data_IF_053473683349
#
_entry.id   IF_053473683349
#
_cell.length_a   1.000
_cell.length_b   1.000
_cell.length_c   1.000
_cell.angle_alpha   90.00
_cell.angle_beta   90.00
_cell.angle_gamma   90.00
#
_symmetry.space_group_name_H-M   'P 1'
#
loop_
_entity.id
_entity.type
_entity.pdbx_description
1 polymer ?
#
# COMPACT_ATOMS: atom_id res chain seq x y z
N UNK A 1 -37.19 -22.48 8.14
CA UNK A 1 -36.44 -21.57 8.07
C UNK A 1 -37.30 -19.95 7.31
N UNK A 2 -38.16 -19.42 8.41
CA UNK A 2 -39.16 -18.46 7.73
C UNK A 2 -38.90 -17.46 6.65
N UNK A 3 -39.26 -17.20 5.36
CA UNK A 3 -38.72 -16.24 4.64
C UNK A 3 -37.91 -15.05 5.28
N UNK A 4 -38.78 -14.51 6.00
CA UNK A 4 -38.60 -13.34 6.66
C UNK A 4 -37.43 -13.52 7.69
N UNK A 5 -37.15 -14.85 8.38
CA UNK A 5 -35.85 -14.85 8.92
C UNK A 5 -34.73 -14.89 7.69
N UNK A 6 -34.65 -15.43 7.00
CA UNK A 6 -33.31 -15.38 5.78
C UNK A 6 -33.38 -13.86 5.57
N UNK A 7 -34.28 -13.15 5.44
CA UNK A 7 -34.31 -11.84 4.62
C UNK A 7 -33.80 -11.22 5.74
N UNK A 8 -33.79 -11.26 7.18
CA UNK A 8 -33.11 -10.26 8.09
C UNK A 8 -31.75 -10.81 8.50
N UNK A 9 -31.43 -11.70 8.13
CA UNK A 9 -29.74 -12.82 8.85
C UNK A 9 -29.44 -12.05 7.02
N UNK A 10 -29.77 -12.01 5.89
CA UNK A 10 -28.65 -11.68 5.30
C UNK A 10 -28.41 -9.79 4.72
N UNK A 11 -30.07 -9.27 5.69
CA UNK A 11 -29.85 -8.21 5.25
C UNK A 11 -28.74 -7.54 6.65
N UNK A 12 -29.03 -8.11 7.40
CA UNK A 12 -27.73 -7.47 8.60
C UNK A 12 -26.69 -8.03 8.12
N UNK A 13 -26.57 -9.20 7.36
CA UNK A 13 -24.71 -9.83 7.02
C UNK A 13 -24.43 -8.95 5.90
N UNK A 14 -25.02 -8.65 5.37
CA UNK A 14 -24.87 -6.89 4.14
C UNK A 14 -24.19 -6.24 5.11
N UNK A 15 -24.97 -5.33 6.18
CA UNK A 15 -24.34 -4.31 6.45
C UNK A 15 -22.72 -4.31 7.57
N UNK A 16 -22.89 -5.92 8.26
CA UNK A 16 -21.69 -6.42 8.21
C UNK A 16 -20.28 -6.28 7.61
N UNK A 17 -20.78 -6.75 6.24
CA UNK A 17 -19.80 -7.17 5.10
C UNK A 17 -19.23 -5.66 5.14
N UNK A 18 -20.04 -4.86 4.81
CA UNK A 18 -19.88 -3.51 4.29
C UNK A 18 -18.90 -2.88 5.72
N UNK A 19 -19.58 -2.97 6.81
CA UNK A 19 -18.32 -2.23 7.76
C UNK A 19 -17.35 -3.22 7.78
N UNK A 20 -17.11 -4.13 7.66
CA UNK A 20 -15.60 -4.99 7.56
C UNK A 20 -14.83 -4.54 6.01
N UNK A 21 -15.09 -4.32 5.20
CA UNK A 21 -14.77 -4.05 3.86
C UNK A 21 -14.25 -2.65 4.11
N UNK A 22 -14.65 -1.74 4.84
CA UNK A 22 -14.68 -0.21 5.36
C UNK A 22 -13.41 -0.31 6.28
N UNK A 23 -14.08 -0.90 7.35
CA UNK A 23 -12.59 -1.60 8.72
C UNK A 23 -11.15 -1.81 7.74
N UNK A 24 -11.03 -2.85 7.01
CA UNK A 24 -10.08 -3.46 6.55
C UNK A 24 -8.98 -2.19 5.56
N UNK A 25 -9.64 -1.48 4.37
CA UNK A 25 -9.77 -0.97 3.64
C UNK A 25 -9.04 0.54 4.05
N UNK A 26 -9.97 0.69 5.41
CA UNK A 26 -9.42 2.62 6.04
C UNK A 26 -7.94 1.61 6.54
N UNK A 27 -7.53 0.19 7.15
CA UNK A 27 -6.66 0.20 7.98
C UNK A 27 -5.16 -0.39 6.78
N UNK A 28 -5.55 -0.67 5.76
CA UNK A 28 -4.71 -0.84 5.05
C UNK A 28 -4.55 0.46 4.34
N UNK A 29 -4.60 1.48 4.67
CA UNK A 29 -4.68 2.76 3.68
C UNK A 29 -3.49 2.79 4.84
N UNK A 30 -3.78 3.02 6.25
CA UNK A 30 -2.67 3.75 7.44
C UNK A 30 -1.70 2.79 7.03
N UNK A 31 -1.50 1.42 7.31
CA UNK A 31 -0.39 0.93 7.16
C UNK A 31 0.68 0.75 5.86
N UNK A 32 0.30 1.36 5.02
CA UNK A 32 0.48 1.77 3.61
C UNK A 32 1.66 3.40 3.65
N UNK A 33 0.15 4.25 4.07
CA UNK A 33 1.15 5.39 4.60
C UNK A 33 2.52 5.36 5.68
N UNK A 34 1.93 5.00 6.88
CA UNK A 34 3.34 4.22 7.99
C UNK A 34 4.35 3.66 7.25
N UNK A 35 4.34 2.76 6.23
CA UNK A 35 5.28 2.10 5.22
C UNK A 35 6.01 2.85 4.53
N UNK A 36 5.13 3.50 4.08
CA UNK A 36 5.77 4.80 2.79
C UNK A 36 6.70 5.87 3.60
N UNK A 37 5.99 6.33 4.82
CA UNK A 37 6.63 7.29 5.36
C UNK A 37 8.18 6.45 6.20
N UNK A 38 8.17 5.42 6.47
CA UNK A 38 9.34 4.75 7.65
C UNK A 38 10.59 4.33 6.47
N UNK A 39 10.35 4.33 5.15
CA UNK A 39 10.72 3.66 3.99
C UNK A 39 11.84 4.99 3.37
N UNK A 40 11.19 6.17 3.29
CA UNK A 40 11.73 7.26 2.94
C UNK A 40 13.04 8.05 3.97
N UNK A 41 13.82 8.91 3.36
CA UNK A 41 14.35 9.96 4.59
C UNK A 41 13.08 11.46 4.39
N UNK A 42 12.81 12.19 5.51
CA UNK A 42 12.12 13.35 5.61
C UNK A 42 12.22 14.12 4.71
N UNK A 43 13.59 14.81 4.41
CA UNK A 43 13.81 15.34 3.56
C UNK A 43 15.03 15.40 2.49
N UNK A 44 15.32 15.85 1.35
CA UNK A 44 16.18 15.56 0.08
C UNK A 44 17.66 15.52 1.06
N UNK A 45 17.75 16.68 1.93
CA UNK A 45 18.55 17.71 2.74
C UNK A 45 19.27 16.35 3.59
N UNK A 46 18.10 15.71 4.45
CA UNK A 46 18.68 14.82 5.73
C UNK A 46 19.74 13.28 4.81
N UNK A 47 18.95 13.75 3.44
CA UNK A 47 19.22 11.73 2.68
C UNK A 47 20.54 12.38 2.05
N UNK A 48 21.45 13.24 1.58
CA UNK A 48 22.49 13.37 1.09
C UNK A 48 23.33 13.98 1.95
N UNK A 49 23.33 14.76 3.11
CA UNK A 49 23.98 14.44 3.90
C UNK A 49 24.11 13.45 4.87
N UNK A 50 23.40 12.17 5.03
CA UNK A 50 24.01 10.80 4.77
C UNK A 50 24.95 10.25 3.98
N UNK A 51 24.24 10.52 2.55
CA UNK A 51 25.03 9.97 1.85
C UNK A 51 26.85 10.89 1.69
N UNK A 52 26.80 12.04 1.77
CA UNK A 52 28.18 12.58 2.14
C UNK A 52 29.02 11.83 3.12
N UNK A 53 28.20 11.47 4.17
CA UNK A 53 29.12 10.81 5.18
C UNK A 53 29.74 9.41 4.96
N UNK A 54 28.33 8.55 4.07
CA UNK A 54 28.88 7.35 4.03
C UNK A 54 30.06 7.42 2.59
N UNK A 55 29.91 8.65 1.44
CA UNK A 55 30.86 8.44 0.61
C UNK A 55 32.27 9.64 1.33
N UNK A 56 32.41 9.77 2.20
CA UNK A 56 33.89 10.24 2.92
C UNK A 56 33.95 8.72 3.91
N UNK A 57 33.27 7.90 4.39
CA UNK A 57 33.97 6.64 4.62
C UNK A 57 34.54 5.44 3.53
N UNK A 58 33.59 5.61 2.86
CA UNK A 58 33.78 5.04 1.46
C UNK A 58 35.16 5.47 0.92
N UNK A 59 35.45 6.53 0.52
CA UNK A 59 36.81 7.49 0.37
C UNK A 59 37.76 7.14 0.95
N UNK A 60 37.69 6.54 2.38
CA UNK A 60 39.02 5.95 3.35
C UNK A 60 38.96 4.56 2.83
N UNK A 61 38.13 4.25 2.65
CA UNK A 61 38.13 2.69 2.20
C UNK A 61 37.43 1.66 3.42
N UNK A 62 37.45 2.70 4.72
CA UNK A 62 36.26 2.25 5.58
C UNK A 62 35.35 1.42 5.35
N UNK A 63 35.65 0.75 4.89
CA UNK A 63 34.15 -0.55 4.69
C UNK A 63 33.07 -0.72 5.85
N UNK A 64 33.87 -1.13 6.74
CA UNK A 64 33.34 -1.59 8.08
C UNK A 64 32.60 -0.42 8.67
N UNK A 65 33.29 0.85 8.92
CA UNK A 65 32.65 2.38 9.24
C UNK A 65 31.43 2.48 8.23
N UNK A 66 31.49 2.27 7.13
CA UNK A 66 30.40 2.53 5.73
C UNK A 66 28.96 1.56 6.68
N UNK A 67 29.69 0.48 6.70
CA UNK A 67 28.53 -0.55 6.88
C UNK A 67 27.54 -0.05 8.50
N UNK A 68 28.35 0.25 9.68
CA UNK A 68 28.04 0.37 10.82
C UNK A 68 26.97 1.80 10.40
N UNK A 69 27.34 2.55 9.43
CA UNK A 69 26.32 4.33 9.26
C UNK A 69 24.71 3.45 8.78
N UNK A 70 25.02 2.61 7.88
CA UNK A 70 24.18 1.70 7.68
C UNK A 70 23.06 1.70 8.69
N UNK A 71 23.54 0.51 9.47
CA UNK A 71 23.00 -0.45 10.58
C UNK A 71 21.93 -0.08 11.75
N UNK A 72 21.13 -0.39 11.38
CA UNK A 72 19.73 0.17 12.14
C UNK A 72 18.96 0.73 11.33
N UNK A 73 18.98 1.01 10.27
CA UNK A 73 18.13 2.09 10.03
C UNK A 73 17.36 1.58 8.87
N UNK A 74 16.22 1.59 9.02
CA UNK A 74 15.12 1.19 8.12
C UNK A 74 14.81 1.74 6.64
N UNK A 75 15.34 2.70 6.99
CA UNK A 75 15.46 3.31 5.42
C UNK A 75 15.68 2.54 4.01
N UNK A 76 15.12 2.86 3.22
CA UNK A 76 15.57 2.21 1.53
C UNK A 76 17.30 2.07 1.83
N UNK A 77 17.82 3.43 1.17
CA UNK A 77 19.01 3.93 0.98
C UNK A 77 19.71 3.31 1.51
N UNK A 78 20.20 3.48 2.73
CA UNK A 78 21.41 2.48 4.02
C UNK A 78 20.97 1.06 3.54
N UNK A 79 19.68 1.03 3.88
CA UNK A 79 19.50 -0.70 3.74
C UNK A 79 20.52 -1.34 2.24
N UNK A 80 20.46 -0.62 1.06
CA UNK A 80 20.21 -0.62 -0.20
C UNK A 80 22.14 -1.12 -0.19
N UNK A 81 22.71 0.06 0.25
CA UNK A 81 23.51 0.81 0.68
C UNK A 81 24.75 -0.25 1.24
N UNK A 82 23.93 -0.81 2.48
CA UNK A 82 24.35 -1.88 3.64
C UNK A 82 24.60 -3.19 2.35
N UNK A 83 23.44 -3.12 1.84
CA UNK A 83 23.85 -4.81 0.89
C UNK A 83 24.77 -4.64 -0.21
N UNK A 84 25.28 -3.66 -0.31
CA UNK A 84 25.97 -3.43 -1.49
C UNK A 84 27.70 -3.47 -1.33
N UNK A 85 27.54 -3.18 0.27
CA UNK A 85 28.97 -2.88 0.50
C UNK A 85 29.55 -4.43 1.41
N UNK A 86 28.50 -5.31 1.91
CA UNK A 86 28.54 -6.79 1.91
C UNK A 86 29.00 -7.38 1.04
N UNK A 87 28.17 -6.75 -0.33
CA UNK A 87 28.36 -7.78 -1.46
C UNK A 87 29.62 -7.44 -2.57
N UNK A 88 30.33 -6.01 -2.15
CA UNK A 88 30.94 -5.75 -2.61
C UNK A 88 32.48 -6.71 -3.60
N UNK A 89 32.57 -7.91 -3.20
CA UNK A 89 33.61 -8.39 -4.13
C UNK A 89 32.88 -9.82 -5.22
N UNK A 90 31.61 -9.47 -5.32
CA UNK A 90 31.36 -9.73 -6.61
C UNK A 90 31.02 -9.18 -7.90
N UNK A 91 31.78 -7.78 -8.11
CA UNK A 91 31.89 -6.67 -8.95
C UNK A 91 30.96 -5.83 -8.72
N UNK A 92 30.92 -4.55 -9.10
CA UNK A 92 30.89 -3.50 -9.44
C UNK A 92 29.14 -3.44 -10.10
N UNK A 93 29.42 -4.31 -11.10
CA UNK A 93 28.02 -4.18 -12.07
C UNK A 93 26.51 -5.11 -11.64
N UNK A 94 27.64 -6.44 -10.96
CA UNK A 94 26.18 -7.18 -10.07
C UNK A 94 26.46 -6.96 -8.98
N UNK A 95 26.41 -5.83 -8.29
CA UNK A 95 25.97 -4.88 -7.12
C UNK A 95 24.89 -4.38 -7.68
N UNK A 96 25.13 -3.70 -8.71
CA UNK A 96 24.68 -2.30 -9.16
C UNK A 96 22.75 -3.50 -9.25
N UNK A 97 23.00 -4.34 -10.33
CA UNK A 97 22.02 -5.02 -10.52
C UNK A 97 21.06 -5.89 -9.24
N UNK A 98 22.04 -6.19 -8.00
CA UNK A 98 21.11 -6.55 -6.92
C UNK A 98 20.67 -5.77 -6.01
N UNK A 99 20.96 -4.53 -6.18
CA UNK A 99 20.34 -2.89 -5.29
C UNK A 99 19.12 -3.05 -6.16
N UNK A 100 19.26 -3.35 -7.54
CA UNK A 100 17.76 -2.88 -8.28
C UNK A 100 17.02 -3.61 -8.65
N UNK A 101 17.25 -5.18 -8.30
CA UNK A 101 16.24 -5.98 -7.74
C UNK A 101 15.90 -5.85 -6.50
N UNK A 102 16.59 -5.76 -5.32
CA UNK A 102 15.97 -5.60 -4.04
C UNK A 102 15.46 -5.02 -3.88
N UNK A 103 15.58 -3.35 -4.50
CA UNK A 103 14.74 -2.03 -4.11
C UNK A 103 13.12 -2.53 -4.69
N UNK A 104 13.14 -3.33 -6.22
CA UNK A 104 12.01 -3.68 -6.53
C UNK A 104 11.51 -4.87 -6.21
N UNK A 105 11.71 -5.79 -5.24
CA UNK A 105 11.32 -6.59 -5.13
C UNK A 105 10.77 -6.41 -3.52
N UNK A 106 11.90 -5.85 -2.71
CA UNK A 106 11.53 -5.78 -1.08
C UNK A 106 10.65 -4.25 -0.94
N UNK A 107 10.89 -3.33 -1.44
CA UNK A 107 10.55 -1.80 -1.23
C UNK A 107 9.03 -2.68 -2.19
N UNK A 108 8.94 -1.98 -3.49
CA UNK A 108 7.71 -1.50 -3.92
C UNK A 108 7.24 -3.15 -4.68
N UNK A 109 7.25 -4.10 -4.87
CA UNK A 109 6.50 -4.77 -4.66
C UNK A 109 5.49 -4.74 -3.17
N UNK A 110 6.56 -5.09 -2.13
CA UNK A 110 5.83 -5.01 -0.93
C UNK A 110 4.58 -4.25 -1.19
N UNK A 111 4.66 -2.56 -1.23
CA UNK A 111 3.70 -1.76 -1.55
C UNK A 111 2.65 -1.99 -2.56
N UNK A 112 3.14 -1.99 -3.72
CA UNK A 112 2.13 -2.78 -4.40
C UNK A 112 1.16 -3.81 -4.42
N UNK A 113 1.61 -4.98 -3.49
CA UNK A 113 0.66 -6.32 -2.92
C UNK A 113 -0.36 -5.45 -2.01
N UNK A 114 0.37 -4.58 -1.26
CA UNK A 114 -0.50 -3.92 0.14
C UNK A 114 -1.91 -2.73 -0.90
N UNK A 115 -1.57 -2.08 -1.81
CA UNK A 115 -2.45 -1.15 -2.66
C UNK A 115 -3.38 -1.97 -3.24
N UNK A 116 -2.91 -3.26 -3.82
CA UNK A 116 -3.49 -4.32 -4.40
C UNK A 116 -5.04 -4.37 -3.19
N UNK A 117 -4.76 -4.67 -2.50
CA UNK A 117 -5.90 -4.62 -0.93
C UNK A 117 -6.92 -3.71 -0.91
N UNK A 118 -6.21 -2.34 -0.60
CA UNK A 118 -7.16 -0.95 -0.71
C UNK A 118 -8.02 -1.33 -2.18
N UNK A 119 -7.36 -1.55 -3.23
CA UNK A 119 -8.31 -1.39 -4.66
C UNK A 119 -9.14 -2.33 -4.69
N UNK A 120 -9.02 -3.74 -3.92
CA UNK A 120 -10.02 -4.52 -3.70
C UNK A 120 -11.22 -4.17 -3.03
N UNK A 121 -10.67 -3.26 -1.85
CA UNK A 121 -11.70 -2.83 -0.91
C UNK A 121 -12.62 -1.99 -1.54
N UNK A 122 -11.99 -1.22 -2.51
CA UNK A 122 -12.62 0.38 -3.27
C UNK A 122 -13.61 -0.50 -4.28
N UNK A 123 -13.17 -1.07 -5.05
CA UNK A 123 -14.53 -1.77 -6.10
C UNK A 123 -15.50 -2.93 -5.20
N UNK A 124 -14.72 -3.74 -3.90
CA UNK A 124 -16.16 -4.20 -3.35
C UNK A 124 -16.72 -3.38 -2.43
N UNK A 125 -16.58 -2.60 -1.87
CA UNK A 125 -17.37 -1.58 -1.46
C UNK A 125 -19.35 -0.83 -1.93
N UNK A 126 -18.79 -0.44 -3.57
CA UNK A 126 -19.85 -0.39 -4.03
C UNK A 126 -20.78 -1.53 -4.89
N UNK A 127 -19.96 -2.64 -5.28
CA UNK A 127 -20.70 -4.15 -5.18
C UNK A 127 -21.84 -4.81 -4.16
N UNK A 128 -20.97 -4.54 -3.07
CA UNK A 128 -21.46 -4.63 -2.15
C UNK A 128 -22.93 -4.03 -1.47
N UNK A 129 -23.02 -3.06 -1.58
CA UNK A 129 -23.91 -1.79 -2.07
C UNK A 129 -25.24 -2.00 -2.93
N UNK A 130 -24.68 -2.17 -4.03
CA UNK A 130 -25.78 -2.80 -5.29
C UNK A 130 -25.78 -3.75 -4.99
N UNK A 131 -25.32 -5.14 -4.36
CA UNK A 131 -25.98 -6.09 -3.70
C UNK A 131 -26.83 -6.03 -3.14
N UNK A 132 -26.99 -5.06 -2.15
CA UNK A 132 -28.26 -4.79 -1.06
C UNK A 132 -29.32 -4.15 -1.89
N UNK A 133 -29.29 -3.41 -2.66
CA UNK A 133 -30.15 -2.85 -3.59
C UNK A 133 -30.92 -4.14 -4.44
N UNK A 134 -30.69 -4.97 -4.68
CA UNK A 134 -30.84 -6.14 -5.22
C UNK A 134 -31.78 -7.06 -4.50
N UNK A 135 -31.06 -7.02 -3.43
CA UNK A 135 -32.00 -7.86 -2.20
C UNK A 135 -33.15 -7.19 -1.32
N UNK A 136 -33.10 -5.78 -1.16
CA UNK A 136 -33.95 -4.90 -0.91
C UNK A 136 -35.25 -4.77 -2.10
N UNK A 137 -35.18 -4.68 -3.49
CA UNK A 137 -35.84 -4.74 -4.60
C UNK A 137 -36.68 -6.76 -4.42
N UNK A 138 -35.64 -7.50 -4.52
CA UNK A 138 -36.90 -8.61 -4.47
C UNK A 138 -37.33 -8.71 -3.01
N UNK A 139 -37.09 -7.75 -1.82
CA UNK A 139 -37.63 -8.92 -0.94
C UNK A 139 -39.23 -7.33 -0.97
N UNK A 140 -38.67 -6.70 -1.46
CA UNK A 140 -40.24 -5.48 -2.11
C UNK A 140 -41.61 -6.12 -2.93
N UNK A 141 -40.62 -6.67 -4.06
CA UNK A 141 -41.52 -7.10 -5.05
C UNK A 141 -41.77 -8.63 -4.78
N UNK A 142 -41.46 -9.64 -3.83
CA UNK A 142 -41.60 -10.83 -3.23
C UNK A 142 -43.12 -10.53 -2.08
N UNK A 143 -42.69 -9.69 -1.50
CA UNK A 143 -44.33 -8.73 -0.46
C UNK A 143 -45.45 -8.63 -1.39
N UNK A 144 -45.12 -8.35 -2.49
CA UNK A 144 -45.94 -8.02 -3.76
C UNK A 144 -47.10 -8.96 -3.83
N UNK A 145 -45.92 -10.01 -4.41
CA UNK A 145 -46.80 -10.81 -5.33
C UNK A 145 -47.65 -12.09 -4.05
N UNK A 146 -47.17 -11.82 -3.23
CA UNK A 146 -47.76 -12.98 -2.23
C UNK A 146 -49.02 -11.86 -1.37
N UNK A 147 -48.73 -10.71 -1.69
CA UNK A 147 -50.05 -10.50 -0.40
C UNK A 147 -51.46 -9.36 -0.78
N UNK A 148 -52.26 -10.01 -0.18
CA UNK A 148 -53.94 -9.69 -0.59
C UNK A 148 -54.10 -8.58 -0.79
N UNK A 149 -53.08 -8.08 0.80
CA UNK A 149 -53.43 -6.29 0.40
C UNK A 149 -51.67 -5.33 0.87
N UNK A 150 -51.38 -4.86 -0.43
CA UNK A 150 -49.71 -4.24 0.06
C UNK A 150 -49.93 -3.51 1.27
N UNK A 151 -48.89 -3.72 2.09
CA UNK A 151 -48.48 -2.75 3.26
C UNK A 151 -47.51 -1.14 2.51
N UNK A 152 -47.77 -0.21 2.54
CA UNK A 152 -46.97 0.86 2.05
C UNK A 152 -45.42 1.09 2.64
N UNK A 153 -46.03 1.24 4.15
CA UNK A 153 -44.85 1.48 4.97
C UNK A 153 -43.90 0.22 4.90
N UNK A 154 -44.19 -0.98 4.97
CA UNK A 154 -43.28 -2.25 4.58
C UNK A 154 -42.57 -2.59 3.53
N UNK A 155 -43.14 -1.82 2.03
CA UNK A 155 -42.53 -1.61 1.04
C UNK A 155 -41.96 -0.34 0.99
N UNK A 156 -41.65 0.19 1.39
CA UNK A 156 -40.62 1.76 1.65
C UNK A 156 -39.92 1.90 2.31
N UNK A 157 -39.91 0.62 3.79
CA UNK A 157 -38.65 0.08 4.17
C UNK A 157 -37.96 -0.84 3.45
N UNK A 158 -38.24 -1.64 2.96
CA UNK A 158 -37.24 -2.57 2.06
C UNK A 158 -36.57 -1.53 0.42
N UNK A 159 -37.57 -0.67 0.19
CA UNK A 159 -37.18 0.22 -0.68
C UNK A 159 -35.59 1.34 -0.24
N UNK A 160 -35.96 1.62 1.15
CA UNK A 160 -35.06 2.49 2.02
C UNK A 160 -33.79 1.95 2.36
N UNK A 161 -34.08 0.52 2.80
CA UNK A 161 -32.72 0.01 2.82
C UNK A 161 -32.26 -0.56 1.91
N UNK A 162 -32.56 -0.64 0.51
CA UNK A 162 -31.65 -0.98 -0.57
C UNK A 162 -31.24 0.57 -1.20
N UNK A 163 -31.28 1.48 -1.16
CA UNK A 163 -30.91 2.86 -1.56
C UNK A 163 -29.85 2.96 -0.15
N UNK A 164 -29.97 2.91 1.31
CA UNK A 164 -29.52 2.99 1.99
C UNK A 164 -27.89 2.04 1.99
N UNK A 165 -27.88 1.13 1.44
CA UNK A 165 -26.73 0.25 1.30
C UNK A 165 -25.96 0.61 0.22
N UNK A 166 -26.23 0.69 -0.91
CA UNK A 166 -25.35 1.69 -1.77
C UNK A 166 -24.99 3.21 -1.55
N UNK A 167 -25.50 3.82 -0.82
CA UNK A 167 -24.91 5.37 -0.22
C UNK A 167 -23.43 4.57 0.98
N UNK A 168 -24.05 3.82 1.50
CA UNK A 168 -22.70 3.39 2.48
C UNK A 168 -21.32 2.89 1.39
N UNK A 169 -21.78 2.12 0.44
CA UNK A 169 -20.94 1.28 -0.55
C UNK A 169 -20.43 2.42 -1.13
N UNK A 170 -20.70 3.43 -1.24
CA UNK A 170 -20.44 4.56 -2.26
C UNK A 170 -19.24 5.43 -1.09
N UNK A 171 -20.11 5.61 -0.38
CA UNK A 171 -19.91 6.70 0.87
C UNK A 171 -18.10 5.92 1.22
N UNK A 172 -18.04 5.11 1.36
CA UNK A 172 -16.97 4.16 2.07
C UNK A 172 -15.83 4.17 0.91
N UNK A 173 -16.05 3.72 -0.42
CA UNK A 173 -15.86 4.11 -1.30
C UNK A 173 -15.02 5.45 -1.88
N UNK A 174 -15.56 6.03 -1.70
CA UNK A 174 -14.43 7.52 -2.21
C UNK A 174 -13.64 8.02 -1.52
N UNK A 175 -13.57 7.93 -0.20
CA UNK A 175 -12.84 8.33 0.51
C UNK A 175 -11.50 7.54 0.56
N UNK A 176 -11.46 6.07 0.35
CA UNK A 176 -10.47 5.39 0.15
C UNK A 176 -9.84 5.44 -1.52
N UNK A 177 -11.00 5.62 -2.56
CA UNK A 177 -9.76 6.21 -3.88
C UNK A 177 -9.04 7.50 -3.48
N UNK A 178 -9.71 8.89 -3.03
CA UNK A 178 -8.52 9.80 -2.86
C UNK A 178 -7.20 9.78 -1.88
N UNK A 179 -7.61 8.96 -0.81
CA UNK A 179 -6.37 8.41 0.01
C UNK A 179 -5.67 7.24 -0.65
N UNK A 180 -5.77 6.55 -1.26
CA UNK A 180 -4.71 5.89 -3.01
C UNK A 180 -4.27 6.66 -3.29
N UNK A 181 -4.42 7.61 -4.14
CA UNK A 181 -4.42 8.71 -5.22
C UNK A 181 -3.23 9.70 -4.05
N UNK A 182 -3.40 9.67 -3.15
CA UNK A 182 -2.67 10.36 -1.97
C UNK A 182 -0.85 9.72 -1.98
N UNK A 183 -1.48 8.67 -1.68
CA UNK A 183 -0.54 7.14 -1.58
C UNK A 183 0.46 7.13 -2.45
N UNK A 184 -0.17 7.34 -3.42
CA UNK A 184 0.55 6.83 -5.05
C UNK A 184 1.65 7.95 -5.45
N UNK A 185 1.16 9.23 -5.40
CA UNK A 185 1.98 10.33 -5.55
C UNK A 185 3.15 10.13 -4.34
N UNK A 186 3.09 10.02 -3.24
CA UNK A 186 4.39 9.83 -2.15
C UNK A 186 4.89 8.51 -2.46
N UNK A 187 4.32 7.42 -2.96
CA UNK A 187 5.27 6.64 -3.64
C UNK A 187 6.19 6.60 -4.78
N UNK A 188 5.70 7.60 -5.37
CA UNK A 188 6.28 8.36 -6.79
C UNK A 188 7.83 9.10 -6.15
N UNK A 189 7.42 10.00 -5.22
CA UNK A 189 8.40 10.63 -4.87
C UNK A 189 9.64 10.06 -3.67
N UNK A 190 9.04 9.46 -3.17
CA UNK A 190 9.58 7.80 -2.26
C UNK A 190 10.88 7.70 -3.54
N UNK A 191 10.27 6.81 -4.76
CA UNK A 191 10.83 6.45 -5.79
C UNK A 191 12.02 7.00 -6.16
N UNK A 192 11.33 8.17 -6.58
CA UNK A 192 12.34 9.49 -7.27
C UNK A 192 13.51 9.59 -6.16
N UNK A 193 13.33 10.07 -4.97
CA UNK A 193 14.38 10.01 -3.86
C UNK A 193 15.61 9.01 -3.53
N UNK A 194 14.99 7.37 -3.63
CA UNK A 194 15.52 6.59 -3.45
C UNK A 194 16.73 6.39 -4.72
N UNK A 195 16.15 6.64 -5.94
CA UNK A 195 16.63 6.51 -7.24
C UNK A 195 17.55 7.19 -7.56
N UNK A 196 17.46 8.85 -7.11
CA UNK A 196 18.83 9.61 -7.15
C UNK A 196 19.86 9.60 -6.00
N UNK A 197 19.90 9.07 -4.60
CA UNK A 197 20.23 8.90 -3.67
C UNK A 197 21.29 6.95 -4.23
N UNK A 198 20.62 6.53 -4.56
CA UNK A 198 21.09 5.49 -4.73
C UNK A 198 22.34 5.77 -6.38
N UNK A 199 21.87 6.17 -7.39
CA UNK A 199 22.91 6.80 -8.24
C UNK A 199 24.06 7.43 -7.51
N UNK A 200 23.65 8.72 -6.79
CA UNK A 200 24.89 9.33 -6.10
C UNK A 200 25.70 8.18 -4.95
N UNK A 201 25.23 7.15 -4.22
CA UNK A 201 26.11 6.43 -3.89
C UNK A 201 26.92 5.20 -4.85
N UNK A 202 25.88 4.50 -5.83
CA UNK A 202 26.99 3.82 -7.07
C UNK A 202 28.23 4.46 -7.29
N UNK A 203 27.81 5.88 -7.47
CA UNK A 203 29.51 6.93 -7.90
C UNK A 203 30.12 6.45 -7.09
N UNK A 204 30.04 6.57 -5.82
CA UNK A 204 30.68 6.89 -4.59
C UNK A 204 31.69 5.28 -4.34
N UNK A 205 30.75 4.45 -4.19
CA UNK A 205 30.99 3.74 -4.23
C UNK A 205 31.72 2.98 -5.38
N UNK A 206 31.55 3.14 -6.72
CA UNK A 206 32.11 2.77 -7.81
C UNK A 206 33.83 3.12 -7.91
N UNK A 207 34.04 4.50 -7.80
CA UNK A 207 35.63 5.18 -7.04
C UNK A 207 35.67 4.30 -6.02
N UNK A 208 35.58 3.81 -5.18
CA UNK A 208 36.24 3.27 -3.67
C UNK A 208 36.70 1.70 -4.22
N UNK A 209 35.74 1.21 -5.37
CA UNK A 209 36.19 -0.49 -5.30
C UNK A 209 37.35 -0.21 -6.43
N UNK A 210 37.16 0.42 -7.28
CA UNK A 210 38.01 0.53 -8.72
C UNK A 210 39.43 0.54 -8.29
N UNK A 211 39.77 0.69 -7.27
CA UNK A 211 41.52 1.05 -7.18
C UNK A 211 41.60 -0.54 -6.24
N UNK A 212 40.72 -1.03 -6.09
CA UNK A 212 40.88 -2.50 -5.22
C UNK A 212 40.82 -3.55 -6.77
N UNK A 213 40.91 -3.08 -7.58
CA UNK A 213 41.02 -4.33 -8.65
C UNK A 213 42.47 -4.61 -9.20
N UNK A 214 43.08 -3.27 -9.15
CA UNK A 214 44.36 -2.98 -9.75
C UNK A 214 45.42 -3.35 -9.12
N UNK A 215 44.67 -3.71 -7.70
CA UNK A 215 46.49 -4.37 -7.03
C UNK A 215 46.19 -5.86 -7.21
N UNK A 216 45.73 -6.40 -7.95
CA UNK A 216 45.98 -8.30 -8.01
C UNK A 216 46.73 -8.36 -9.57
#
# INVERSE_FOLDING_TARGET
MDMTQLYNFVSNATYGAQALVAFWGTFCVVLIWRRVAQKRFEDEGAQNAFLDDLARSLSKGDFDGAASLCEGNQRAVPQLAMLAILNRKIGFAKVRQLIQDRFQQDVMSDLDNRLTWVHTAIKTAPMLGLYGTVLGMMAAFGKLATADRVNPTQLAEDISFALITTAIGLTTAMPLMVAVAGINIRIRRMEELVAAGLNHFLETFQAAVAPTAKKR
#
